data_IF_113868855860
#
_entry.id   IF_113868855860
#
_cell.length_a   1.000
_cell.length_b   1.000
_cell.length_c   1.000
_cell.angle_alpha   90.00
_cell.angle_beta   90.00
_cell.angle_gamma   90.00
#
_symmetry.space_group_name_H-M   'P 1'
#
loop_
_entity.id
_entity.type
_entity.pdbx_description
1 polymer ?
#
# COMPACT_ATOMS: atom_id res chain seq x y z
N UNK A 1 -17.21 3.24 2.38
CA UNK A 1 -15.54 2.97 1.99
C UNK A 1 -14.97 3.18 0.68
N UNK A 2 -13.63 2.74 0.62
CA UNK A 2 -13.06 2.97 -0.91
C UNK A 2 -12.47 3.69 -1.15
N UNK A 3 -11.82 3.68 -2.65
CA UNK A 3 -10.76 4.73 -3.26
C UNK A 3 -11.02 6.01 -2.42
N UNK A 4 -10.15 7.10 -2.36
CA UNK A 4 -10.35 8.26 -2.18
C UNK A 4 -10.55 8.85 -3.35
N UNK A 5 -11.84 10.23 -3.58
CA UNK A 5 -11.95 10.58 -4.76
C UNK A 5 -10.77 11.30 -5.11
N UNK A 6 -10.87 11.95 -6.82
CA UNK A 6 -9.76 12.80 -7.56
C UNK A 6 -9.89 13.70 -6.92
N UNK A 7 -8.83 14.66 -6.34
CA UNK A 7 -8.43 15.85 -6.07
C UNK A 7 -9.12 16.06 -4.68
N UNK A 8 -9.08 14.88 -3.96
CA UNK A 8 -9.45 14.94 -2.65
C UNK A 8 -8.26 14.13 -1.15
N UNK A 9 -7.93 14.93 -0.24
CA UNK A 9 -7.21 14.04 0.53
C UNK A 9 -7.92 12.86 1.27
N UNK A 10 -6.80 12.50 1.95
CA UNK A 10 -6.86 11.08 2.63
C UNK A 10 -8.03 11.99 4.01
N UNK A 11 -7.46 13.15 4.71
CA UNK A 11 -8.27 13.75 5.87
C UNK A 11 -9.50 14.29 5.46
N UNK A 12 -9.68 14.67 4.38
CA UNK A 12 -10.49 15.28 3.68
C UNK A 12 -11.96 14.11 3.29
N UNK A 13 -11.44 12.94 3.07
CA UNK A 13 -12.37 12.17 3.18
C UNK A 13 -12.95 11.28 4.28
N UNK A 14 -11.97 11.62 5.15
CA UNK A 14 -12.55 11.16 6.99
C UNK A 14 -13.39 12.05 7.23
N UNK A 15 -13.00 13.49 7.25
CA UNK A 15 -13.82 14.46 7.52
C UNK A 15 -15.26 14.73 6.97
N UNK A 16 -15.09 13.76 5.85
CA UNK A 16 -16.54 13.48 4.98
C UNK A 16 -17.58 12.52 5.39
N UNK A 17 -16.89 12.00 6.72
CA UNK A 17 -17.75 10.57 6.83
C UNK A 17 -17.21 9.11 6.35
N UNK A 18 -15.84 8.76 5.90
CA UNK A 18 -15.32 7.73 5.72
C UNK A 18 -15.11 6.68 6.39
N UNK A 19 -15.82 5.76 6.26
CA UNK A 19 -15.23 4.44 8.05
C UNK A 19 -14.13 3.59 7.55
N UNK A 20 -13.25 3.99 6.37
CA UNK A 20 -12.26 3.25 5.56
C UNK A 20 -11.59 3.56 4.70
N UNK A 21 -10.61 3.43 4.48
CA UNK A 21 -9.87 4.18 3.59
C UNK A 21 -9.02 2.36 2.79
N UNK A 22 -9.35 2.54 1.50
CA UNK A 22 -8.72 1.71 1.08
C UNK A 22 -7.35 1.28 -0.18
N UNK A 23 -6.21 1.05 0.34
CA UNK A 23 -5.14 0.91 -0.34
C UNK A 23 -4.26 2.07 0.19
N UNK A 24 -2.72 1.32 0.30
CA UNK A 24 -1.86 2.38 1.23
C UNK A 24 -1.88 3.20 0.48
N UNK A 25 -1.77 3.45 -0.74
CA UNK A 25 -1.29 4.60 -1.52
C UNK A 25 -2.22 6.01 -1.47
N UNK A 26 -3.38 5.36 -1.37
CA UNK A 26 -4.61 6.79 -0.94
C UNK A 26 -4.19 7.31 0.18
N UNK A 27 -3.22 7.09 1.51
CA UNK A 27 -3.02 7.07 2.69
C UNK A 27 -1.56 7.88 2.33
N UNK A 28 -0.76 7.66 1.77
CA UNK A 28 0.76 8.13 1.66
C UNK A 28 0.31 9.43 0.42
N UNK A 29 -0.87 9.27 -0.44
CA UNK A 29 -0.98 10.42 -1.34
C UNK A 29 -1.62 11.72 -0.50
N UNK A 30 -2.27 11.47 1.31
CA UNK A 30 -2.54 12.35 2.23
C UNK A 30 -1.24 13.48 1.93
N UNK A 31 -0.01 12.91 1.75
CA UNK A 31 1.08 13.41 2.61
C UNK A 31 2.15 14.04 1.45
N UNK A 32 1.82 13.84 0.11
CA UNK A 32 2.19 13.87 -1.21
C UNK A 32 1.82 15.12 -1.97
N UNK A 33 0.64 15.03 -2.35
CA UNK A 33 0.11 16.39 -2.97
C UNK A 33 -1.46 15.97 -3.15
N UNK A 34 -2.38 16.66 -2.76
CA UNK A 34 -3.94 17.40 -3.01
C UNK A 34 -4.41 17.11 -4.59
N UNK A 35 -3.56 17.47 -5.27
CA UNK A 35 -4.05 17.93 -6.44
C UNK A 35 -3.73 16.57 -7.91
N UNK A 36 -3.47 15.60 -6.63
CA UNK A 36 -3.36 13.95 -7.82
C UNK A 36 -4.77 13.93 -8.31
N UNK A 37 -4.92 13.53 -9.34
CA UNK A 37 -5.58 12.98 -10.14
C UNK A 37 -5.87 11.27 -10.06
N UNK A 38 -6.43 10.93 -8.98
CA UNK A 38 -6.35 9.48 -8.50
C UNK A 38 -7.06 8.23 -9.23
N UNK A 39 -7.81 8.88 -10.03
CA UNK A 39 -7.94 7.89 -11.41
C UNK A 39 -7.06 7.38 -12.81
N UNK A 40 -4.88 8.47 -12.35
CA UNK A 40 -4.80 7.93 -13.29
C UNK A 40 -3.36 7.04 -12.50
N UNK A 41 -2.66 6.41 -13.13
CA UNK A 41 -1.57 6.27 -12.89
C UNK A 41 -0.83 6.74 -11.96
N UNK A 42 -0.71 7.81 -11.77
CA UNK A 42 -0.15 8.86 -10.64
C UNK A 42 -0.25 8.32 -9.42
N UNK A 43 -0.80 7.99 -8.92
CA UNK A 43 -1.66 7.66 -7.81
C UNK A 43 -0.73 6.36 -7.18
N UNK A 44 -0.14 5.91 -8.08
CA UNK A 44 0.99 4.55 -7.84
C UNK A 44 2.34 5.18 -7.76
N UNK A 45 2.45 5.67 -9.11
CA UNK A 45 3.90 6.14 -9.42
C UNK A 45 4.28 7.58 -8.57
N UNK A 46 3.82 8.37 -7.79
CA UNK A 46 3.57 9.13 -7.24
C UNK A 46 4.38 8.85 -5.74
N UNK A 47 3.46 7.54 -5.39
CA UNK A 47 4.00 7.07 -3.78
C UNK A 47 5.62 6.39 -4.06
N UNK A 48 5.67 5.60 -5.32
CA UNK A 48 7.03 5.05 -5.94
C UNK A 48 7.71 6.02 -5.52
N UNK A 49 7.68 6.66 -6.00
CA UNK A 49 8.63 7.59 -6.05
C UNK A 49 9.12 8.42 -4.47
N UNK A 50 8.19 8.77 -4.04
CA UNK A 50 8.32 9.79 -2.85
C UNK A 50 8.09 9.23 -2.04
N UNK A 51 7.43 8.26 -1.57
CA UNK A 51 6.36 7.16 0.15
C UNK A 51 7.83 7.29 0.44
N UNK A 52 8.90 6.81 0.25
CA UNK A 52 9.84 6.57 1.38
C UNK A 52 10.26 8.16 2.44
N UNK A 53 10.18 9.33 1.53
CA UNK A 53 10.49 10.04 2.37
C UNK A 53 9.28 10.58 3.33
N UNK A 54 8.36 10.00 3.87
CA UNK A 54 6.83 9.78 4.53
C UNK A 54 8.12 10.31 6.39
N UNK A 55 8.02 11.18 6.54
CA UNK A 55 7.89 11.34 8.02
C UNK A 55 7.02 10.75 9.23
N UNK A 56 7.03 9.46 9.73
CA UNK A 56 6.36 9.20 10.54
C UNK A 56 6.42 9.36 12.06
N UNK A 57 7.24 10.27 12.43
CA UNK A 57 7.23 11.85 13.37
C UNK A 57 6.86 12.85 13.75
N UNK A 58 6.68 13.62 11.86
CA UNK A 58 6.22 14.39 11.56
C UNK A 58 4.60 15.21 12.55
N UNK A 59 4.11 16.14 12.86
CA UNK A 59 3.06 16.36 13.01
C UNK A 59 2.14 16.43 12.46
N UNK A 60 2.41 16.74 11.05
CA UNK A 60 1.00 16.26 10.01
C UNK A 60 0.98 15.18 10.20
N UNK A 61 1.90 13.84 10.78
CA UNK A 61 1.24 12.81 10.25
C UNK A 61 0.73 11.80 11.67
N UNK A 62 1.00 12.99 12.91
CA UNK A 62 0.42 12.51 13.85
C UNK A 62 -0.34 12.94 14.01
N UNK A 63 -1.18 13.77 13.38
CA UNK A 63 -2.23 14.76 13.54
C UNK A 63 -3.38 13.83 12.76
N UNK A 64 -2.54 13.42 11.35
CA UNK A 64 -3.37 12.36 10.59
C UNK A 64 -3.90 10.98 11.46
N UNK A 65 -2.92 10.48 12.25
CA UNK A 65 -2.69 9.36 13.08
C UNK A 65 -4.04 9.93 14.05
N UNK A 66 -4.12 10.76 14.71
CA UNK A 66 -5.49 11.29 15.54
C UNK A 66 -6.74 11.01 15.03
N UNK A 67 -6.52 11.71 13.53
CA UNK A 67 -8.07 11.94 13.35
C UNK A 67 -8.46 10.66 12.80
N UNK A 68 -7.50 9.93 12.40
CA UNK A 68 -7.79 8.43 12.23
C UNK A 68 -8.85 7.36 13.37
N UNK A 69 -8.31 8.09 14.38
CA UNK A 69 -8.42 7.34 15.65
C UNK A 69 -9.94 7.95 16.25
N UNK A 70 -9.86 9.19 15.87
CA UNK A 70 -10.92 10.28 16.48
C UNK A 70 -12.16 9.57 15.34
N UNK A 71 -12.20 9.35 14.37
CA UNK A 71 -12.93 9.03 13.69
C UNK A 71 -13.66 7.70 13.47
N UNK A 72 -12.65 6.31 14.13
CA UNK A 72 -12.57 5.09 14.34
C UNK A 72 -12.11 4.63 12.49
N UNK A 73 -11.81 5.05 11.55
CA UNK A 73 -11.85 4.91 10.48
C UNK A 73 -10.77 3.93 10.58
N UNK A 74 -11.01 2.57 9.82
CA UNK A 74 -10.15 1.34 9.08
C UNK A 74 -9.03 1.79 8.37
N UNK A 75 -8.32 1.01 8.07
CA UNK A 75 -7.43 0.90 7.02
C UNK A 75 -7.59 -0.88 6.57
N UNK A 76 -7.54 -0.16 4.75
CA UNK A 76 -7.17 -1.51 4.34
C UNK A 76 -6.43 -1.52 3.39
N UNK A 77 -4.96 -1.96 3.44
CA UNK A 77 -3.54 -1.77 3.13
C UNK A 77 -3.79 -2.21 1.64
N UNK A 78 -4.42 -3.21 1.14
CA UNK A 78 -4.12 -4.25 0.49
C UNK A 78 -2.84 -4.18 -0.34
N UNK A 79 -1.12 -4.34 0.40
CA UNK A 79 0.42 -4.26 0.44
C UNK A 79 0.80 -5.01 -0.45
N UNK A 80 0.12 -6.17 -0.52
CA UNK A 80 0.93 -7.57 -1.30
C UNK A 80 0.82 -6.69 -2.55
N UNK A 81 -0.44 -5.87 -3.44
CA UNK A 81 -0.28 -5.53 -4.55
C UNK A 81 0.58 -4.18 -4.86
N UNK A 82 1.09 -3.34 -3.97
CA UNK A 82 2.43 -2.99 -4.01
C UNK A 82 3.31 -3.42 -3.99
N UNK A 83 3.64 -4.49 -2.93
CA UNK A 83 4.85 -5.64 -3.65
C UNK A 83 4.68 -6.27 -4.48
N UNK A 84 3.75 -6.36 -5.11
CA UNK A 84 4.25 -6.75 -6.77
C UNK A 84 4.50 -5.30 -7.66
N UNK A 85 3.67 -4.36 -7.82
CA UNK A 85 3.68 -3.29 -8.67
C UNK A 85 5.43 -2.37 -8.10
N UNK A 86 6.10 -2.36 -6.51
CA UNK A 86 6.93 -2.01 -7.23
C UNK A 86 8.89 -2.52 -6.63
N UNK A 87 8.27 -3.76 -6.48
CA UNK A 87 9.46 -4.49 -6.09
C UNK A 87 9.54 -5.65 -7.25
N UNK A 88 8.84 -5.96 -7.83
CA UNK A 88 8.71 -7.02 -9.22
C UNK A 88 10.00 -6.58 -9.93
N UNK A 89 11.15 -7.48 -11.02
CA UNK A 89 11.58 -6.97 -11.45
C UNK A 89 11.18 -7.34 -12.92
N UNK A 90 11.71 -7.36 -14.17
CA UNK A 90 11.07 -7.96 -15.17
C UNK A 90 12.02 -9.42 -15.70
N UNK A 91 11.14 -10.58 -16.05
CA UNK A 91 12.06 -11.45 -16.23
C UNK A 91 12.35 -12.75 -14.90
N UNK A 92 12.09 -11.76 -13.90
CA UNK A 92 11.97 -12.49 -12.12
C UNK A 92 10.39 -12.84 -11.84
N UNK A 93 10.55 -13.79 -10.99
CA UNK A 93 9.09 -14.20 -10.53
C UNK A 93 8.29 -12.97 -9.40
N UNK A 94 7.55 -12.69 -9.65
CA UNK A 94 6.44 -11.97 -8.55
C UNK A 94 7.24 -12.20 -7.10
N UNK A 95 7.81 -11.51 -6.08
CA UNK A 95 8.02 -11.59 -4.79
C UNK A 95 6.32 -11.81 -4.16
N UNK A 96 5.56 -11.46 -4.34
CA UNK A 96 4.45 -11.99 -4.35
C UNK A 96 3.94 -13.33 -4.64
N UNK A 97 3.68 -13.64 -5.62
CA UNK A 97 3.37 -15.05 -6.11
C UNK A 97 4.65 -15.81 -6.51
N UNK A 98 5.71 -15.44 -5.72
CA UNK A 98 7.28 -16.73 -5.67
C UNK A 98 6.95 -17.87 -5.46
N UNK A 99 5.85 -18.13 -3.94
CA UNK A 99 5.68 -19.72 -3.92
C UNK A 99 4.90 -20.35 -4.84
N UNK A 100 4.10 -19.94 -5.36
CA UNK A 100 3.03 -20.44 -6.06
C UNK A 100 2.80 -20.37 -7.49
N UNK A 101 4.08 -19.28 -8.20
CA UNK A 101 3.97 -19.01 -9.72
C UNK A 101 3.37 -20.14 -10.44
N UNK A 102 4.34 -21.47 -10.22
CA UNK A 102 4.26 -22.61 -11.18
C UNK A 102 3.25 -23.28 -11.05
N UNK A 103 2.55 -23.07 -10.24
CA UNK A 103 0.44 -23.56 -9.93
C UNK A 103 -0.38 -22.53 -10.76
N UNK A 104 -0.35 -21.52 -11.35
CA UNK A 104 -1.01 -20.66 -11.91
C UNK A 104 -0.78 -20.93 -13.25
N UNK A 105 -2.01 -20.23 -13.91
CA UNK A 105 -2.14 -20.92 -15.16
C UNK A 105 -1.17 -20.37 -16.28
N UNK A 106 -0.82 -20.55 -17.06
CA UNK A 106 0.78 -19.31 -18.29
C UNK A 106 -0.14 -18.26 -18.35
N UNK A 107 -0.96 -17.52 -18.43
CA UNK A 107 -0.93 -16.17 -18.54
C UNK A 107 -0.75 -15.32 -17.71
N UNK A 108 -1.01 -16.16 -16.50
CA UNK A 108 -0.96 -15.48 -15.22
C UNK A 108 0.63 -15.44 -14.24
N UNK A 109 1.43 -16.52 -14.80
CA UNK A 109 2.47 -16.78 -14.90
C UNK A 109 3.37 -15.70 -15.66
N UNK A 110 2.73 -15.66 -16.77
CA UNK A 110 3.35 -14.57 -17.39
C UNK A 110 3.63 -13.33 -17.18
N UNK A 111 1.96 -12.94 -16.76
CA UNK A 111 1.90 -11.40 -15.56
C UNK A 111 2.93 -10.98 -14.89
N UNK A 112 2.68 -11.93 -13.76
CA UNK A 112 3.99 -11.96 -12.95
C UNK A 112 5.23 -12.13 -13.19
N UNK A 113 5.89 -12.69 -14.44
CA UNK A 113 7.54 -12.34 -14.81
C UNK A 113 7.78 -11.10 -15.54
N UNK A 114 6.68 -10.26 -15.67
CA UNK A 114 6.73 -9.15 -16.59
C UNK A 114 7.41 -7.90 -15.94
N UNK A 115 7.23 -8.27 -14.32
CA UNK A 115 7.42 -7.03 -13.73
C UNK A 115 6.76 -6.35 -13.03
N UNK A 116 6.62 -5.31 -12.42
CA UNK A 116 5.88 -4.27 -11.52
C UNK A 116 5.55 -3.06 -12.62
N UNK A 117 5.39 -1.78 -12.01
CA UNK A 117 5.26 -0.59 -12.30
C UNK A 117 6.58 -0.13 -13.15
N UNK A 118 6.88 0.38 -14.08
CA UNK A 118 8.14 1.03 -15.23
C UNK A 118 8.65 1.96 -14.58
N UNK A 119 9.88 1.30 -13.83
CA UNK A 119 10.61 2.53 -13.64
C UNK A 119 11.49 2.81 -14.05
N UNK A 120 11.37 4.33 -13.93
CA UNK A 120 12.67 5.03 -14.53
C UNK A 120 13.98 4.87 -13.86
N UNK A 121 15.23 5.07 -15.07
CA UNK A 121 16.73 4.23 -14.87
C UNK A 121 17.12 5.43 -13.11
N UNK A 122 17.48 4.47 -12.34
CA UNK A 122 17.79 4.99 -11.01
C UNK A 122 16.90 5.20 -10.00
N UNK A 123 15.70 4.76 -10.26
CA UNK A 123 14.75 5.24 -9.36
C UNK A 123 13.91 3.42 -8.81
N UNK A 124 15.01 2.48 -9.56
CA UNK A 124 14.68 1.55 -8.46
C UNK A 124 14.35 1.18 -7.10
N UNK A 125 15.63 1.78 -6.53
CA UNK A 125 15.71 2.19 -4.75
C UNK A 125 14.65 2.55 -4.37
N UNK A 126 14.49 3.41 -4.98
CA UNK A 126 13.18 4.38 -4.31
C UNK A 126 11.87 3.80 -4.14
N UNK A 127 11.06 2.82 -5.75
CA UNK A 127 10.38 2.20 -5.55
C UNK A 127 10.35 1.09 -4.40
N UNK A 128 11.40 0.57 -4.08
CA UNK A 128 11.73 -0.75 -2.97
C UNK A 128 11.74 -0.18 -1.70
N UNK A 129 12.09 1.15 -1.08
CA UNK A 129 12.28 2.07 -0.49
C UNK A 129 11.28 2.50 -0.28
N UNK A 130 10.18 3.10 -1.00
CA UNK A 130 8.50 3.52 -0.61
C UNK A 130 7.88 1.73 -0.35
N UNK A 131 7.90 0.79 -0.67
CA UNK A 131 7.46 -0.26 -0.37
C UNK A 131 7.98 -0.23 1.18
N UNK A 132 8.96 -0.83 1.36
CA UNK A 132 9.67 -1.01 3.06
C UNK A 132 8.59 0.14 4.07
N UNK A 133 8.70 1.71 3.33
CA UNK A 133 7.54 2.48 4.54
C UNK A 133 6.62 2.74 4.68
N UNK A 134 5.68 1.31 3.36
CA UNK A 134 4.18 1.12 3.55
C UNK A 134 4.27 -0.02 4.68
N UNK A 135 5.46 -0.89 4.95
CA UNK A 135 5.44 -1.81 5.62
C UNK A 135 5.80 -1.09 6.94
N UNK A 136 6.31 0.11 7.04
CA UNK A 136 7.00 0.93 8.23
C UNK A 136 5.45 1.56 9.14
N UNK A 137 5.05 1.80 7.81
CA UNK A 137 3.47 2.53 8.16
C UNK A 137 2.45 1.77 8.87
N UNK A 138 2.36 0.44 8.34
CA UNK A 138 1.36 -0.65 8.84
C UNK A 138 1.60 -0.92 10.35
N UNK A 139 3.40 -1.04 10.58
CA UNK A 139 3.68 -1.49 11.94
C UNK A 139 3.17 -0.35 12.74
N UNK A 140 3.53 0.87 12.85
CA UNK A 140 3.10 2.21 12.79
C UNK A 140 0.90 2.43 13.58
N UNK A 141 0.73 2.26 12.71
CA UNK A 141 -1.02 2.23 13.16
C UNK A 141 -1.10 1.57 13.42
N UNK A 142 -0.63 -0.38 13.73
CA UNK A 142 -0.96 -0.95 14.55
C UNK A 142 -0.45 -0.70 15.81
N UNK A 143 0.47 0.00 16.36
CA UNK A 143 1.14 0.15 17.52
C UNK A 143 0.22 1.65 17.67
N UNK A 144 -0.38 2.20 17.45
CA UNK A 144 -0.80 3.71 17.78
C UNK A 144 -2.46 2.87 17.63
N UNK A 145 -3.08 1.91 17.28
CA UNK A 145 -3.98 1.25 17.58
C UNK A 145 -5.15 1.58 16.57
N UNK A 146 -4.88 2.36 15.09
CA UNK A 146 -5.63 2.22 14.29
C UNK A 146 -5.80 1.19 13.88
N UNK A 147 -7.42 0.74 13.30
CA UNK A 147 -8.02 -0.22 12.95
C UNK A 147 -7.40 -1.03 11.60
N UNK A 148 -6.77 -2.02 11.61
CA UNK A 148 -6.02 -2.56 10.23
C UNK A 148 -7.49 -3.75 9.92
N UNK A 149 -7.81 -3.43 8.54
CA UNK A 149 -8.72 -4.64 8.03
C UNK A 149 -7.76 -5.36 6.84
N UNK A 150 -7.58 -6.46 6.69
CA UNK A 150 -6.75 -7.12 5.74
C UNK A 150 -7.87 -7.63 4.35
N UNK A 151 -7.22 -6.71 3.20
CA UNK A 151 -7.96 -6.46 2.15
C UNK A 151 -6.81 -7.55 0.92
N UNK A 152 -7.46 -7.65 -0.19
CA UNK A 152 -6.36 -8.61 -1.30
C UNK A 152 -6.53 -7.14 -2.64
N UNK A 153 -7.56 -6.76 -3.41
CA UNK A 153 -8.06 -6.26 -4.32
C UNK A 153 -7.34 -7.23 -5.51
N UNK A 154 -7.42 -8.30 -5.65
CA UNK A 154 -6.80 -9.65 -6.61
C UNK A 154 -7.10 -10.72 -6.29
N UNK A 155 -6.04 -11.50 -6.75
CA UNK A 155 -6.68 -13.19 -6.47
C UNK A 155 -6.87 -13.85 -5.15
N UNK A 156 -8.26 -13.81 -4.87
CA UNK A 156 -9.35 -14.48 -3.57
C UNK A 156 -7.88 -15.46 -3.08
N UNK A 157 -8.02 -15.73 -1.72
CA UNK A 157 -7.02 -16.72 -1.13
C UNK A 157 -5.63 -16.46 -1.32
N UNK A 158 -4.87 -16.74 -2.32
CA UNK A 158 -3.57 -16.41 -2.42
C UNK A 158 -2.74 -14.97 -2.04
N UNK A 159 -3.63 -13.96 -2.58
CA UNK A 159 -3.33 -12.40 -1.87
C UNK A 159 -3.71 -12.35 -0.55
N UNK A 160 -4.61 -12.86 0.14
CA UNK A 160 -4.97 -12.51 1.57
C UNK A 160 -3.94 -13.81 1.93
N UNK A 161 -3.24 -14.36 1.92
CA UNK A 161 -2.15 -15.08 3.09
C UNK A 161 -1.19 -14.48 2.63
N UNK A 162 -0.43 -13.73 0.94
CA UNK A 162 0.48 -12.41 1.13
C UNK A 162 0.13 -11.76 2.00
N UNK A 163 -0.97 -10.92 2.07
CA UNK A 163 -0.90 -9.76 2.88
C UNK A 163 -0.53 -9.95 4.74
N UNK A 164 -1.35 -11.30 5.13
CA UNK A 164 -0.81 -11.49 6.04
C UNK A 164 0.42 -11.90 6.58
N UNK A 165 1.65 -12.32 5.52
CA UNK A 165 2.72 -12.44 5.75
C UNK A 165 3.07 -11.30 5.54
N UNK A 166 2.62 -10.04 5.32
CA UNK A 166 3.62 -8.99 4.83
C UNK A 166 3.44 -7.99 6.43
N UNK A 167 1.91 -8.31 6.91
CA UNK A 167 2.08 -7.88 8.39
C UNK A 167 2.96 -8.00 9.61
N UNK A 168 2.85 -9.69 9.36
CA UNK A 168 3.61 -10.43 10.35
C UNK A 168 5.37 -9.46 10.01
N UNK A 169 5.79 -9.83 8.33
CA UNK A 169 7.24 -9.08 8.01
C UNK A 169 6.81 -7.34 8.32
N UNK A 170 6.02 -6.92 8.46
CA UNK A 170 6.11 -5.46 9.44
C UNK A 170 6.53 -5.69 10.44
N UNK A 171 6.14 -6.38 11.31
CA UNK A 171 6.48 -6.58 13.13
C UNK A 171 4.97 -7.09 13.89
N UNK A 172 4.22 -6.89 13.06
CA UNK A 172 2.86 -7.17 13.45
C UNK A 172 2.51 -9.13 14.36
N UNK A 173 2.41 -9.58 15.55
CA UNK A 173 2.15 -10.72 15.78
C UNK A 173 1.33 -11.21 14.90
N UNK A 174 1.67 -12.98 14.47
CA UNK A 174 0.71 -13.65 13.99
C UNK A 174 -0.57 -14.00 14.72
N UNK A 175 -0.89 -13.35 16.19
CA UNK A 175 -1.78 -13.86 16.63
C UNK A 175 -2.87 -13.19 17.07
N UNK A 176 -2.62 -11.65 16.09
CA UNK A 176 -3.20 -10.46 15.66
C UNK A 176 -4.07 -10.38 14.57
#
# INVERSE_FOLDING_TARGET
SGHIPAYMTASKAIESGYDEIQHMNMLFLNFLSDTIDTRTPLRFTMVAKHGANLDLKSDEYLDFIELLKSNETLIDPTVSIFENMFVSKKGEPSPTFKKIINRLPLINQRKYYSGGLPKPRGQEENYIKSFDKMLDVIFDLYQKGVGIVPGTDGLPGFLFHRELELYEKSGIPSAE
#
